data_IF_593567594736
#
_entry.id   IF_593567594736
#
_cell.length_a   1.000
_cell.length_b   1.000
_cell.length_c   1.000
_cell.angle_alpha   90.00
_cell.angle_beta   90.00
_cell.angle_gamma   90.00
#
_symmetry.space_group_name_H-M   'P 1'
#
loop_
_entity.id
_entity.type
_entity.pdbx_description
1 polymer ?
#
# COMPACT_ATOMS: atom_id res chain seq x y z
N UNK A 1 3.49 7.12 9.79
CA UNK A 1 2.33 7.19 9.36
C UNK A 1 0.86 8.21 9.38
N UNK A 2 1.63 9.63 9.67
CA UNK A 2 0.38 10.36 9.88
C UNK A 2 -0.09 11.03 8.65
N UNK A 3 0.75 11.15 7.66
CA UNK A 3 0.68 11.71 6.35
C UNK A 3 0.16 10.48 5.74
N UNK A 4 0.27 9.41 5.68
CA UNK A 4 -0.57 8.14 5.15
C UNK A 4 -2.14 8.24 5.44
N UNK A 5 -2.30 7.89 6.62
CA UNK A 5 -3.68 8.17 7.12
C UNK A 5 -4.52 9.36 6.71
N UNK A 6 -3.96 11.19 6.95
CA UNK A 6 -4.91 12.22 6.43
C UNK A 6 -5.22 11.48 5.11
N UNK A 7 -4.45 11.12 4.31
CA UNK A 7 -4.88 11.07 2.50
C UNK A 7 -5.70 10.07 2.84
N UNK A 8 -5.28 9.19 3.58
CA UNK A 8 -6.34 7.70 3.21
C UNK A 8 -7.64 8.11 3.86
N UNK A 9 -7.82 9.25 4.86
CA UNK A 9 -9.03 9.66 5.15
C UNK A 9 -9.92 10.43 4.47
N UNK A 10 -9.00 11.04 3.13
CA UNK A 10 -9.68 11.42 2.17
C UNK A 10 -10.51 10.70 1.11
N UNK A 11 -9.70 9.62 0.97
CA UNK A 11 -9.81 8.76 -0.25
C UNK A 11 -10.45 6.86 0.55
N UNK A 12 -11.13 7.15 1.40
CA UNK A 12 -11.10 5.76 2.37
C UNK A 12 -11.65 4.22 1.32
N UNK A 13 -11.94 4.91 0.12
CA UNK A 13 -12.20 4.07 -0.66
C UNK A 13 -11.38 3.25 -2.04
N UNK A 14 -10.28 3.59 -1.69
CA UNK A 14 -9.09 3.31 -2.61
C UNK A 14 -7.91 2.91 -1.86
N UNK A 15 -7.47 1.63 -2.25
CA UNK A 15 -6.20 1.14 -2.36
C UNK A 15 -5.16 2.35 -2.45
N UNK A 16 -4.12 2.85 -1.30
CA UNK A 16 -3.52 3.55 -1.43
C UNK A 16 -1.76 3.38 -1.64
N UNK A 17 -1.28 3.69 -2.46
CA UNK A 17 0.01 3.37 -2.81
C UNK A 17 0.91 4.67 -2.15
N UNK A 18 1.56 4.10 -1.98
CA UNK A 18 2.45 5.70 -1.23
C UNK A 18 4.00 5.19 -1.22
N UNK A 19 4.62 6.36 -2.26
CA UNK A 19 6.13 6.52 -3.20
C UNK A 19 7.20 6.46 -1.73
N UNK A 20 8.03 6.02 -1.53
CA UNK A 20 8.96 5.74 -0.14
C UNK A 20 10.16 5.20 -1.03
N UNK A 21 10.93 6.28 -1.37
CA UNK A 21 12.49 6.00 -2.21
C UNK A 21 12.17 5.50 -3.39
N UNK A 22 12.85 4.18 -3.55
CA UNK A 22 12.73 3.78 -4.52
C UNK A 22 11.53 2.27 -4.68
N UNK A 23 10.20 2.56 -4.07
CA UNK A 23 9.36 1.75 -3.61
C UNK A 23 8.03 2.07 -3.41
N UNK A 24 6.81 1.95 -3.79
CA UNK A 24 5.71 1.90 -3.39
C UNK A 24 5.35 1.16 -2.39
N UNK A 25 4.77 1.61 -1.08
CA UNK A 25 4.04 0.71 -0.36
C UNK A 25 2.84 1.47 0.46
N UNK A 26 2.34 0.26 1.24
CA UNK A 26 0.80 0.16 1.24
C UNK A 26 0.65 -0.54 2.89
N UNK A 27 -0.15 0.12 3.50
CA UNK A 27 -0.20 0.13 5.02
C UNK A 27 -1.81 -0.48 5.43
N UNK A 28 -1.84 -1.26 6.90
CA UNK A 28 -2.95 -1.27 7.36
C UNK A 28 -3.76 -2.40 6.37
N UNK A 29 -4.90 -2.43 6.88
CA UNK A 29 -5.71 -3.31 5.55
C UNK A 29 -5.00 -3.47 3.86
N UNK A 30 -5.15 -2.03 3.44
CA UNK A 30 -4.38 -1.89 2.25
C UNK A 30 -3.52 -3.17 1.91
N UNK A 31 -2.53 -3.35 2.70
CA UNK A 31 -1.37 -3.98 2.57
C UNK A 31 -1.90 -5.67 2.62
N UNK A 32 -2.91 -5.82 3.01
CA UNK A 32 -2.93 -6.87 3.40
C UNK A 32 -3.41 -7.54 2.40
N UNK A 33 -4.79 -6.36 1.34
CA UNK A 33 -5.77 -7.10 0.09
C UNK A 33 -4.21 -7.12 -0.68
N UNK A 34 -3.37 -6.53 -0.80
CA UNK A 34 -2.36 -6.22 -1.47
C UNK A 34 -1.40 -7.22 -1.79
N UNK A 35 -1.05 -7.48 -1.05
CA UNK A 35 -0.27 -8.78 -0.01
C UNK A 35 -1.18 -10.21 -1.08
N UNK A 36 -2.48 -9.81 -0.83
CA UNK A 36 -2.95 -11.17 -1.55
C UNK A 36 -3.11 -11.32 -3.07
N UNK A 37 -3.27 -10.31 -3.22
CA UNK A 37 -3.70 -9.86 -5.34
C UNK A 37 -2.55 -9.71 -5.90
N UNK A 38 -1.14 -8.99 -5.52
CA UNK A 38 -0.21 -9.27 -6.04
C UNK A 38 0.82 -10.24 -5.86
N UNK A 39 0.64 -10.62 -4.83
CA UNK A 39 1.24 -11.89 -4.28
C UNK A 39 2.75 -11.68 -3.94
N UNK A 40 2.58 -10.47 -2.95
CA UNK A 40 3.89 -9.93 -2.59
C UNK A 40 3.61 -10.13 -0.88
N UNK A 41 4.88 -9.95 -0.44
CA UNK A 41 5.24 -10.32 1.06
C UNK A 41 4.92 -9.02 2.07
N UNK A 42 3.78 -10.00 2.74
CA UNK A 42 3.00 -8.86 3.76
C UNK A 42 4.04 -8.50 4.91
N UNK A 43 4.85 -8.02 5.48
CA UNK A 43 5.33 -7.88 6.34
C UNK A 43 4.74 -7.25 8.17
N UNK A 44 5.07 -6.64 8.61
CA UNK A 44 4.56 -5.80 9.79
C UNK A 44 5.54 -4.57 10.27
N UNK A 45 5.39 -3.55 10.13
CA UNK A 45 6.27 -2.37 10.61
C UNK A 45 6.35 -2.05 12.32
N UNK A 46 7.27 -1.67 12.73
CA UNK A 46 6.92 -1.77 14.66
C UNK A 46 6.69 -2.42 15.03
N UNK A 47 7.19 -3.98 15.00
CA UNK A 47 6.43 -5.39 15.30
C UNK A 47 6.47 -5.06 16.75
N UNK A 48 5.75 -5.34 17.79
CA UNK A 48 6.19 -5.57 19.13
C UNK A 48 5.93 -4.47 20.30
N UNK A 49 5.35 -3.31 19.13
CA UNK A 49 5.35 -2.08 19.80
C UNK A 49 3.59 -2.20 19.38
N UNK A 50 3.17 -0.79 19.74
CA UNK A 50 1.73 -0.38 20.23
C UNK A 50 1.73 0.07 18.60
N UNK A 51 1.87 0.79 17.88
CA UNK A 51 2.08 1.08 16.55
C UNK A 51 2.24 -0.01 15.54
N UNK A 52 2.42 -1.23 15.43
CA UNK A 52 2.65 -2.03 14.76
C UNK A 52 1.55 -2.20 13.82
N UNK A 53 2.04 -2.13 12.51
CA UNK A 53 1.15 -1.79 11.26
C UNK A 53 1.71 -3.11 10.43
N UNK A 54 0.12 -3.29 9.32
CA UNK A 54 0.94 -4.20 8.55
C UNK A 54 1.66 -3.29 7.47
N UNK A 55 2.63 -3.93 6.15
CA UNK A 55 3.03 -3.22 5.41
C UNK A 55 3.39 -3.85 4.09
N UNK A 56 3.12 -3.83 3.08
CA UNK A 56 3.35 -4.57 1.39
C UNK A 56 3.85 -3.37 0.66
N UNK A 57 5.13 -3.67 -0.22
CA UNK A 57 5.61 -2.74 -0.90
C UNK A 57 5.87 -3.91 -2.10
N UNK A 58 6.40 -2.85 -3.04
CA UNK A 58 7.54 -3.25 -4.36
C UNK A 58 7.79 -2.22 -5.25
N UNK A 59 9.42 -2.59 -6.00
CA UNK A 59 9.87 -1.28 -6.28
C UNK A 59 9.38 -0.46 -7.24
N UNK A 60 9.10 1.08 -7.53
CA UNK A 60 8.14 1.51 -8.05
C UNK A 60 8.35 1.25 -9.68
N UNK A 61 9.30 1.01 -10.50
CA UNK A 61 9.25 0.34 -11.59
C UNK A 61 8.51 -1.09 -12.11
N UNK A 62 8.20 -1.34 -10.93
CA UNK A 62 7.23 -2.35 -11.19
C UNK A 62 5.63 -2.15 -11.30
N UNK A 63 5.44 -1.11 -11.09
CA UNK A 63 4.37 -0.02 -11.26
C UNK A 63 3.36 -0.59 -12.02
N UNK A 64 4.05 -1.10 -13.55
CA UNK A 64 3.38 -0.71 -14.54
C UNK A 64 3.26 -2.59 -14.88
N UNK A 65 3.38 -3.59 -13.71
CA UNK A 65 2.81 -4.68 -13.44
C UNK A 65 2.10 -4.97 -12.63
N UNK A 66 2.14 -3.90 -11.62
CA UNK A 66 1.02 -4.77 -10.61
C UNK A 66 -0.18 -3.61 -10.38
N UNK A 67 -0.29 -2.18 -11.13
CA UNK A 67 -1.22 -1.79 -10.68
C UNK A 67 -2.21 -2.20 -11.85
N UNK A 68 -2.19 -2.47 -13.05
CA UNK A 68 -3.18 -3.51 -13.68
C UNK A 68 -3.54 -4.75 -12.61
N UNK A 69 -3.03 -5.41 -12.60
CA UNK A 69 -3.82 -6.71 -10.79
C UNK A 69 -4.76 -5.90 -9.79
N UNK A 70 -4.25 -4.76 -9.21
CA UNK A 70 -5.11 -3.88 -8.62
C UNK A 70 -6.56 -3.82 -8.93
N UNK A 71 -6.27 -2.69 -9.89
CA UNK A 71 -7.44 -2.43 -10.65
C UNK A 71 -9.00 -3.55 -11.51
N UNK A 72 -7.94 -4.57 -11.79
CA UNK A 72 -8.72 -5.90 -12.45
C UNK A 72 -9.25 -6.57 -11.57
N UNK A 73 -8.94 -6.65 -10.26
CA UNK A 73 -9.74 -7.35 -8.61
C UNK A 73 -10.53 -5.74 -8.19
N UNK A 74 -10.93 -4.83 -8.63
CA UNK A 74 -11.56 -3.92 -8.74
C UNK A 74 -11.96 -2.45 -7.60
N UNK A 75 -10.59 -2.50 -7.46
CA UNK A 75 -9.78 -1.98 -6.46
C UNK A 75 -9.88 -0.22 -7.36
N UNK A 76 -9.96 0.85 -6.62
CA UNK A 76 -9.56 2.16 -6.91
C UNK A 76 -8.07 2.08 -6.57
N UNK A 77 -7.17 2.84 -6.98
CA UNK A 77 -5.80 2.91 -6.46
C UNK A 77 -5.54 4.07 -6.79
N UNK A 78 -4.86 5.13 -5.35
CA UNK A 78 -4.61 6.05 -5.38
C UNK A 78 -2.88 6.17 -5.27
N UNK A 79 -2.00 7.06 -5.80
CA UNK A 79 -1.17 6.56 -5.96
C UNK A 79 -0.23 8.43 -5.85
N UNK A 80 0.59 8.18 -4.59
CA UNK A 80 1.04 9.30 -3.84
C UNK A 80 2.45 9.32 -3.74
N UNK A 81 3.10 10.95 -4.27
CA UNK A 81 4.53 10.84 -3.89
C UNK A 81 4.56 11.97 -2.53
N UNK A 82 5.77 11.75 -2.10
CA UNK A 82 5.97 12.27 -0.90
C UNK A 82 6.63 13.75 -1.60
#
# INVERSE_FOLDING_TARGET
MQQYNAIKAKYPDALLLFRVGDFYETFGQDAIQASKILDIILTKRGAGSQSETELAGFPHHSLNLYLPKLVKAGHRVAICDQ
#
